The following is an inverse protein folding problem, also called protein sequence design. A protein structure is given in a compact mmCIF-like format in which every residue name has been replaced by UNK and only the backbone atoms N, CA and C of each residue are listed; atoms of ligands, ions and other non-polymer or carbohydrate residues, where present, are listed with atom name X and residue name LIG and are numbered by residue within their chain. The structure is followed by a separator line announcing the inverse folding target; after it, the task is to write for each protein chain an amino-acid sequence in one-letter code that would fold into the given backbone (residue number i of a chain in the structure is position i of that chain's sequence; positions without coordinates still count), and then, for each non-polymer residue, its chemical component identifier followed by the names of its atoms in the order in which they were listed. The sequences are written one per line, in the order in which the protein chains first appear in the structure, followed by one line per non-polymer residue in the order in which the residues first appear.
data_IF_515342866147
#
_entry.id   IF_515342866147
#
_cell.length_a   1.000
_cell.length_b   1.000
_cell.length_c   1.000
_cell.angle_alpha   90.00
_cell.angle_beta   90.00
_cell.angle_gamma   90.00
#
_symmetry.space_group_name_H-M   'P 1'
#
loop_
_entity.id
_entity.type
_entity.pdbx_description
1 polymer ?
#
# COMPACT_ATOMS: atom_id res chain seq x y z
N UNK A 1 -24.94 10.58 -11.83
CA UNK A 1 -24.77 9.41 -12.61
C UNK A 1 -26.23 8.22 -12.47
N UNK A 2 -27.00 7.87 -13.63
CA UNK A 2 -28.39 7.50 -13.64
C UNK A 2 -28.08 5.87 -12.60
N UNK A 3 -28.60 6.01 -11.43
CA UNK A 3 -28.93 4.25 -10.71
C UNK A 3 -28.61 3.29 -11.61
N UNK A 4 -29.53 3.62 -12.68
CA UNK A 4 -29.22 2.12 -13.67
C UNK A 4 -27.47 2.03 -14.29
N UNK A 5 -26.83 2.99 -14.40
CA UNK A 5 -25.52 2.50 -14.31
C UNK A 5 -25.01 1.77 -13.50
N UNK A 6 -24.72 2.18 -11.85
CA UNK A 6 -24.84 1.56 -10.94
C UNK A 6 -24.98 0.44 -11.09
N UNK A 7 -26.45 -0.14 -11.00
CA UNK A 7 -26.72 -1.52 -11.21
C UNK A 7 -26.60 -2.64 -12.10
N UNK A 8 -26.19 -2.08 -13.08
CA UNK A 8 -25.40 -3.38 -14.34
C UNK A 8 -23.52 -2.81 -13.75
N UNK A 9 -22.82 -1.89 -13.20
CA UNK A 9 -21.61 -2.19 -12.69
C UNK A 9 -21.53 -3.32 -11.51
N UNK A 10 -22.82 -2.90 -10.51
CA UNK A 10 -22.92 -4.03 -9.57
C UNK A 10 -22.55 -5.35 -9.99
N UNK A 11 -23.83 -5.55 -11.19
CA UNK A 11 -24.10 -6.66 -11.63
C UNK A 11 -22.56 -7.14 -12.51
N UNK A 12 -21.96 -6.68 -12.84
CA UNK A 12 -20.45 -6.43 -13.31
C UNK A 12 -19.70 -7.35 -12.59
N UNK A 13 -19.60 -6.45 -11.17
CA UNK A 13 -18.94 -6.95 -9.95
C UNK A 13 -19.78 -8.18 -9.17
N UNK A 14 -20.53 -8.64 -9.01
CA UNK A 14 -21.23 -9.93 -9.08
C UNK A 14 -20.61 -11.04 -9.84
N UNK A 15 -20.38 -10.43 -11.01
CA UNK A 15 -19.65 -12.16 -12.25
C UNK A 15 -18.42 -11.99 -12.03
N UNK A 16 -17.77 -10.21 -11.97
CA UNK A 16 -16.44 -11.03 -11.82
C UNK A 16 -15.63 -11.40 -10.36
N UNK A 17 -16.35 -11.35 -8.97
CA UNK A 17 -15.69 -11.36 -7.88
C UNK A 17 -16.75 -12.62 -7.16
N UNK A 18 -18.08 -13.06 -7.43
CA UNK A 18 -18.31 -14.06 -6.89
C UNK A 18 -18.00 -15.42 -6.90
N UNK A 19 -17.66 -15.88 -5.64
CA UNK A 19 -17.00 -16.99 -5.81
C UNK A 19 -15.26 -17.26 -5.91
N UNK A 20 -14.71 -15.82 -6.88
CA UNK A 20 -13.50 -15.76 -7.09
C UNK A 20 -12.54 -14.98 -6.11
N UNK A 21 -11.08 -15.52 -6.20
CA UNK A 21 -10.39 -14.51 -5.66
C UNK A 21 -9.48 -14.12 -6.06
N UNK A 22 -8.74 -12.77 -6.28
CA UNK A 22 -8.35 -11.86 -6.41
C UNK A 22 -7.44 -12.41 -8.13
N UNK A 23 -7.56 -11.40 -9.05
CA UNK A 23 -6.53 -11.61 -10.16
C UNK A 23 -7.03 -10.76 -11.11
N UNK A 24 -7.30 -11.18 -12.49
CA UNK A 24 -7.40 -10.51 -13.39
C UNK A 24 -8.92 -9.81 -13.66
N UNK A 25 -10.05 -10.19 -12.45
CA UNK A 25 -11.11 -9.90 -12.17
C UNK A 25 -10.54 -7.89 -11.30
N UNK A 26 -9.65 -8.18 -10.32
CA UNK A 26 -9.23 -6.50 -10.04
C UNK A 26 -9.32 -6.15 -11.21
N UNK A 27 -8.17 -6.21 -12.49
CA UNK A 27 -8.01 -4.95 -13.19
C UNK A 27 -9.10 -4.75 -14.09
N UNK A 28 -9.65 -5.72 -14.33
CA UNK A 28 -10.93 -5.59 -15.33
C UNK A 28 -12.16 -4.27 -14.97
N UNK A 29 -12.24 -4.55 -13.10
CA UNK A 29 -13.13 -3.86 -12.69
C UNK A 29 -12.40 -2.34 -12.18
N UNK A 30 -11.63 -1.97 -12.46
CA UNK A 30 -10.57 -0.44 -12.32
C UNK A 30 -11.23 0.65 -13.14
N UNK A 31 -11.51 0.01 -14.69
CA UNK A 31 -12.36 0.81 -15.30
C UNK A 31 -13.56 1.45 -14.97
N UNK A 32 -14.34 0.37 -14.13
CA UNK A 32 -15.97 1.10 -14.12
C UNK A 32 -15.80 1.74 -12.78
N UNK A 33 -14.43 1.42 -11.49
CA UNK A 33 -14.57 2.56 -10.74
C UNK A 33 -13.69 3.67 -10.89
N UNK A 34 -13.05 4.19 -11.89
CA UNK A 34 -12.93 5.45 -12.79
C UNK A 34 -14.07 5.89 -13.63
N UNK A 35 -15.17 5.39 -14.04
CA UNK A 35 -16.42 6.00 -14.86
C UNK A 35 -17.35 6.43 -13.56
N UNK A 36 -17.54 5.74 -12.29
CA UNK A 36 -18.10 6.02 -10.97
C UNK A 36 -17.61 7.45 -10.62
N UNK A 37 -16.47 7.51 -10.45
CA UNK A 37 -15.56 8.41 -9.37
C UNK A 37 -15.80 9.58 -10.26
N UNK A 38 -15.55 9.50 -11.43
CA UNK A 38 -15.29 11.11 -11.95
C UNK A 38 -16.67 11.21 -12.97
N UNK A 39 -17.88 10.64 -12.83
CA UNK A 39 -18.78 10.96 -13.45
C UNK A 39 -18.97 11.37 -14.78
N UNK A 40 -18.31 9.89 -15.08
CA UNK A 40 -18.31 9.59 -16.94
C UNK A 40 -17.63 11.03 -17.57
N UNK A 41 -16.69 11.70 -16.84
CA UNK A 41 -15.37 12.11 -17.21
C UNK A 41 -14.11 11.50 -17.00
N UNK A 42 -13.11 10.71 -17.85
CA UNK A 42 -12.01 9.90 -17.15
C UNK A 42 -10.86 11.34 -17.58
N UNK A 43 -10.98 12.20 -16.50
CA UNK A 43 -9.49 12.88 -16.36
C UNK A 43 -8.54 11.61 -15.38
N UNK A 44 -7.52 11.08 -15.84
CA UNK A 44 -6.53 10.36 -15.58
C UNK A 44 -5.66 11.05 -14.64
N UNK A 45 -6.04 11.28 -13.29
CA UNK A 45 -4.74 11.90 -12.37
C UNK A 45 -3.93 10.96 -12.19
N UNK A 46 -2.73 11.40 -11.24
CA UNK A 46 -1.71 10.47 -10.91
C UNK A 46 -2.18 9.28 -9.86
N UNK A 47 -3.03 9.42 -9.04
CA UNK A 47 -3.87 8.32 -8.38
C UNK A 47 -4.32 7.18 -9.18
N UNK A 48 -5.27 7.32 -9.98
CA UNK A 48 -5.70 6.36 -11.02
C UNK A 48 -4.94 5.40 -11.49
N UNK A 49 -3.42 6.03 -12.09
CA UNK A 49 -2.43 5.52 -12.52
C UNK A 49 -2.09 4.86 -11.37
N UNK A 50 -2.19 5.02 -10.08
CA UNK A 50 -1.45 4.51 -8.96
C UNK A 50 -2.14 3.10 -8.60
N UNK A 51 -3.68 3.34 -8.74
CA UNK A 51 -4.33 2.26 -8.92
C UNK A 51 -4.58 1.07 -9.61
N UNK A 52 -4.28 1.89 -11.27
CA UNK A 52 -3.85 0.41 -12.35
C UNK A 52 -2.36 -0.07 -12.03
N UNK A 53 -1.68 0.44 -11.59
CA UNK A 53 -0.12 0.21 -11.30
C UNK A 53 -0.55 -1.17 -10.25
N UNK A 54 -1.51 -0.86 -9.03
CA UNK A 54 -1.53 -1.87 -7.79
C UNK A 54 -2.24 -2.64 -8.53
N UNK A 55 -3.44 -2.67 -9.50
CA UNK A 55 -4.21 -3.58 -10.10
C UNK A 55 -3.02 -4.62 -11.00
N UNK A 56 -2.66 -4.11 -11.42
CA UNK A 56 -1.27 -5.05 -12.07
C UNK A 56 -0.36 -6.04 -11.85
N UNK A 57 -0.18 -5.30 -10.53
CA UNK A 57 0.49 -6.23 -9.13
C UNK A 57 -0.50 -7.15 -8.82
N UNK A 58 -1.33 -7.08 -8.49
CA UNK A 58 -2.11 -7.63 -8.23
C UNK A 58 -2.65 -9.00 -9.28
N UNK A 59 -2.53 -9.00 -10.11
CA UNK A 59 -2.26 -9.64 -11.45
C UNK A 59 -1.10 -10.63 -11.39
N UNK A 60 0.15 -9.91 -11.53
CA UNK A 60 1.07 -10.31 -11.82
C UNK A 60 2.10 -11.09 -10.59
N UNK A 61 1.49 -10.35 -9.16
CA UNK A 61 2.03 -10.85 -7.81
C UNK A 61 0.71 -11.07 -6.89
N UNK A 62 -0.38 -12.20 -7.02
CA UNK A 62 -1.23 -12.57 -6.24
C UNK A 62 -0.63 -12.50 -4.07
N UNK A 63 -0.10 -11.29 -3.71
CA UNK A 63 0.36 -11.11 -2.48
C UNK A 63 -0.18 -10.19 -1.30
N UNK A 64 -0.12 -10.82 0.04
CA UNK A 64 -0.62 -9.58 0.88
C UNK A 64 -0.47 -8.02 0.30
N UNK A 65 0.78 -8.15 0.14
CA UNK A 65 1.44 -6.68 0.19
C UNK A 65 0.53 -6.01 -1.09
N UNK A 66 0.62 -6.94 -2.15
CA UNK A 66 -0.36 -5.98 -3.23
C UNK A 66 -1.87 -6.18 -3.22
N UNK A 67 -2.45 -6.42 -2.44
CA UNK A 67 -3.81 -6.53 -1.51
C UNK A 67 -3.51 -5.21 -1.02
N UNK A 68 -2.87 -4.98 -0.18
CA UNK A 68 -2.55 -3.76 0.90
C UNK A 68 -2.22 -2.34 0.14
N UNK A 69 -1.80 -2.84 -0.89
CA UNK A 69 -1.60 -1.22 -1.52
C UNK A 69 -2.97 -1.09 -2.28
N UNK A 70 -3.47 -2.19 -3.09
CA UNK A 70 -4.45 -1.79 -3.80
C UNK A 70 -5.50 -0.96 -3.30
N UNK A 71 -5.93 -1.54 -1.78
CA UNK A 71 -6.74 -0.65 -1.14
C UNK A 71 -6.46 0.64 -0.50
N UNK A 72 -5.37 0.99 -0.60
CA UNK A 72 -4.48 1.75 -0.13
C UNK A 72 -4.78 3.22 -1.12
N UNK A 73 -4.38 2.64 -2.74
CA UNK A 73 -4.36 2.96 -3.88
C UNK A 73 -5.83 3.85 -4.20
N UNK A 74 -6.80 2.83 -3.71
CA UNK A 74 -8.37 2.92 -4.03
C UNK A 74 -8.68 4.24 -3.17
N UNK A 75 -8.16 3.72 -1.81
CA UNK A 75 -8.73 4.77 -1.14
C UNK A 75 -8.03 6.58 -1.31
N UNK A 76 -6.92 6.24 -1.30
CA UNK A 76 -6.28 7.96 -2.12
C UNK A 76 -7.12 8.04 -3.15
N UNK A 77 -7.41 7.26 -4.77
CA UNK A 77 -7.86 7.95 -5.53
C UNK A 77 -9.44 8.31 -5.40
N UNK A 78 -10.01 7.83 -4.80
CA UNK A 78 -11.75 8.38 -4.07
C UNK A 78 -11.87 9.80 -3.72
N UNK A 79 -10.58 9.77 -2.56
CA UNK A 79 -10.60 11.19 -2.44
C UNK A 79 -9.87 12.52 -3.12
N UNK A 80 -8.64 12.11 -3.73
CA UNK A 80 -7.96 12.58 -4.73
C UNK A 80 -8.62 13.02 -5.70
N UNK A 81 -9.84 12.49 -6.05
CA UNK A 81 -10.27 12.53 -7.38
C UNK A 81 -11.34 13.73 -6.86
N UNK A 82 -11.98 13.99 -6.10
CA UNK A 82 -12.28 14.72 -5.56
C UNK A 82 -11.99 16.25 -4.67
N UNK A 83 -10.96 16.16 -3.92
CA UNK A 83 -10.20 16.78 -3.75
C UNK A 83 -8.49 16.75 -3.82
N UNK A 84 -7.66 17.55 -5.16
CA UNK A 84 -6.73 17.28 -4.90
C UNK A 84 -5.43 17.59 -4.33
N UNK A 85 -5.71 18.23 -3.11
CA UNK A 85 -5.29 19.44 -2.60
C UNK A 85 -4.66 18.29 -1.29
N UNK A 86 -5.62 17.61 -0.57
CA UNK A 86 -5.43 16.75 0.65
C UNK A 86 -4.20 16.64 1.01
N UNK A 87 -3.24 16.21 1.64
CA UNK A 87 -2.53 15.34 1.78
C UNK A 87 -2.77 13.56 1.86
N UNK A 88 -1.69 13.10 1.22
CA UNK A 88 -2.24 11.37 0.85
C UNK A 88 -2.74 10.61 2.18
N UNK A 89 -2.44 10.79 3.08
CA UNK A 89 -2.68 9.97 4.66
C UNK A 89 -4.20 10.40 4.78
N UNK A 90 -4.31 11.57 4.72
CA UNK A 90 -5.81 12.29 4.99
C UNK A 90 -6.01 11.81 3.85
N UNK A 91 -5.91 11.82 2.51
CA UNK A 91 -6.92 11.45 1.47
C UNK A 91 -7.20 9.86 1.75
N UNK A 92 -5.82 9.16 1.80
CA UNK A 92 -6.19 7.60 2.00
C UNK A 92 -7.41 7.17 3.26
N UNK A 93 -7.29 8.23 4.46
CA UNK A 93 -8.29 7.84 5.69
C UNK A 93 -9.51 8.23 5.07
N UNK A 94 -9.68 9.65 4.84
CA UNK A 94 -11.37 9.88 3.74
C UNK A 94 -11.65 9.23 2.78
N UNK A 95 -10.72 8.50 2.02
CA UNK A 95 -11.69 7.47 1.38
C UNK A 95 -11.73 6.31 1.55
N UNK A 96 -11.15 5.84 2.82
CA UNK A 96 -11.72 4.93 3.55
C UNK A 96 -12.80 4.45 4.12
N UNK A 97 -13.67 5.71 4.67
CA UNK A 97 -14.32 6.25 5.52
C UNK A 97 -15.43 6.46 4.12
N UNK A 98 -15.25 7.04 3.29
CA UNK A 98 -16.08 7.20 2.16
C UNK A 98 -16.60 6.07 1.39
N UNK A 99 -15.68 4.60 0.93
CA UNK A 99 -16.07 3.39 0.92
C UNK A 99 -17.05 2.83 1.32
N UNK A 100 -17.15 2.81 2.83
CA UNK A 100 -18.05 2.24 3.42
C UNK A 100 -19.16 2.89 3.86
N UNK A 101 -19.07 4.11 3.90
CA UNK A 101 -20.04 5.05 4.54
C UNK A 101 -20.38 6.40 3.78
N UNK A 102 -19.90 6.72 2.84
CA UNK A 102 -20.49 7.50 1.69
C UNK A 102 -21.71 7.95 1.34
N UNK A 103 -22.57 6.77 1.08
CA UNK A 103 -23.93 7.07 0.94
C UNK A 103 -24.69 7.85 1.63
N UNK A 104 -24.22 7.63 3.20
CA UNK A 104 -24.80 8.42 4.01
C UNK A 104 -24.72 9.93 3.94
N UNK A 105 -23.80 10.65 3.34
CA UNK A 105 -24.11 11.92 2.59
C UNK A 105 -25.12 12.17 1.26
N UNK A 106 -25.66 11.23 1.07
CA UNK A 106 -26.87 11.60 0.24
C UNK A 106 -28.12 11.86 0.81
N UNK A 107 -28.29 11.30 2.59
CA UNK A 107 -29.14 11.77 3.65
C UNK A 107 -28.80 12.82 3.80
N UNK A 108 -28.15 13.51 4.44
CA UNK A 108 -27.44 14.72 5.11
C UNK A 108 -27.15 15.92 4.02
N UNK A 109 -27.25 15.74 3.31
CA UNK A 109 -27.03 16.67 1.96
C UNK A 109 -27.53 16.47 0.53
N UNK A 110 -28.85 16.78 0.47
CA UNK A 110 -29.82 16.33 -0.36
C UNK A 110 -29.81 17.23 -1.46
N UNK A 111 -29.09 18.43 -1.31
CA UNK A 111 -28.88 19.00 -2.28
C UNK A 111 -27.88 19.19 -3.90
N UNK A 112 -27.13 18.01 -3.58
CA UNK A 112 -25.98 17.59 -4.27
C UNK A 112 -26.63 17.11 -5.48
N UNK A 113 -27.83 16.74 -5.41
CA UNK A 113 -28.32 15.76 -6.62
C UNK A 113 -28.94 16.95 -7.22
N UNK A 114 -29.03 17.76 -7.62
CA UNK A 114 -29.71 18.34 -8.94
C UNK A 114 -29.58 17.87 -10.12
N UNK A 115 -29.60 16.96 -10.25
CA UNK A 115 -29.67 16.10 -11.44
C UNK A 115 -30.80 16.38 -12.10
N UNK A 116 -31.01 16.75 -13.50
CA UNK A 116 -32.15 16.84 -13.86
C UNK A 116 -33.45 15.65 -14.06
N UNK A 117 -34.13 15.82 -13.27
CA UNK A 117 -35.01 14.40 -13.53
C UNK A 117 -35.73 14.50 -14.72
N UNK A 118 -35.10 13.86 -15.35
CA UNK A 118 -35.74 12.97 -16.94
C UNK A 118 -36.85 12.19 -16.31
N UNK A 119 -38.03 13.04 -16.63
CA UNK A 119 -39.20 12.47 -16.08
C UNK A 119 -39.63 10.62 -16.89
N UNK A 120 -38.40 9.55 -16.33
CA UNK A 120 -38.78 8.16 -16.73
C UNK A 120 -40.09 7.91 -15.70
N UNK A 121 -41.13 7.09 -16.17
CA UNK A 121 -41.72 7.05 -15.00
C UNK A 121 -41.18 5.77 -14.41
N UNK A 122 -40.73 5.50 -13.84
CA UNK A 122 -39.95 3.95 -12.96
C UNK A 122 -40.89 3.36 -12.41
N UNK A 123 -41.81 3.58 -12.39
CA UNK A 123 -42.77 2.86 -11.78
C UNK A 123 -43.70 1.97 -12.88
N UNK A 124 -44.12 2.52 -14.13
CA UNK A 124 -44.35 2.32 -14.87
C UNK A 124 -43.24 1.03 -15.68
N UNK A 125 -41.77 1.87 -15.87
CA UNK A 125 -40.78 0.47 -16.34
C UNK A 125 -40.86 -0.96 -15.33
N UNK A 126 -41.23 -0.54 -13.87
CA UNK A 126 -41.04 -1.70 -12.85
C UNK A 126 -42.08 -2.54 -12.78
N UNK A 127 -43.76 -2.23 -12.79
CA UNK A 127 -44.66 -2.70 -13.35
C UNK A 127 -44.97 -3.78 -14.41
N UNK A 128 -44.57 -2.87 -15.94
CA UNK A 128 -44.07 -3.41 -16.70
C UNK A 128 -43.03 -4.85 -17.36
N UNK A 129 -42.37 -4.66 -16.18
CA UNK A 129 -41.06 -5.39 -15.81
C UNK A 129 -41.61 -6.55 -15.27
N UNK A 130 -42.74 -7.07 -14.35
CA UNK A 130 -43.49 -7.73 -13.47
C UNK A 130 -43.96 -7.88 -14.58
N UNK A 131 -44.99 -8.00 -14.96
CA UNK A 131 -45.89 -8.53 -16.17
C UNK A 131 -45.39 -9.41 -17.74
N UNK A 132 -44.30 -8.49 -18.36
CA UNK A 132 -43.35 -8.46 -18.87
C UNK A 132 -42.45 -9.79 -18.99
N UNK A 133 -41.61 -10.08 -17.96
CA UNK A 133 -40.78 -10.77 -17.66
C UNK A 133 -41.48 -12.46 -17.75
N UNK A 134 -42.80 -12.85 -16.69
CA UNK A 134 -43.18 -13.50 -16.75
C UNK A 134 -43.88 -14.07 -17.65
N UNK A 135 -44.07 -13.10 -18.62
CA UNK A 135 -45.19 -13.84 -19.69
C UNK A 135 -43.98 -14.10 -21.07
N UNK A 136 -42.93 -13.56 -20.87
CA UNK A 136 -41.60 -13.70 -21.86
C UNK A 136 -40.77 -14.98 -21.21
N UNK A 137 -40.69 -15.55 -20.38
CA UNK A 137 -40.74 -16.87 -19.41
C UNK A 137 -41.72 -17.93 -20.19
N UNK A 138 -42.93 -17.77 -19.70
CA UNK A 138 -43.74 -18.29 -20.28
C UNK A 138 -43.90 -18.79 -21.71
N UNK A 139 -43.22 -17.86 -22.46
CA UNK A 139 -43.53 -17.80 -23.83
C UNK A 139 -41.96 -19.07 -24.25
N UNK A 140 -40.93 -18.56 -23.60
CA UNK A 140 -39.64 -19.00 -23.80
C UNK A 140 -40.25 -20.97 -23.41
N UNK A 141 -40.81 -21.04 -22.48
CA UNK A 141 -41.21 -21.87 -22.07
C UNK A 141 -41.80 -23.05 -23.04
N UNK A 142 -42.94 -22.39 -23.24
CA UNK A 142 -44.17 -22.68 -24.86
C UNK A 142 -42.87 -23.41 -25.90
N UNK A 143 -42.18 -22.19 -26.42
CA UNK A 143 -41.24 -22.65 -27.67
C UNK A 143 -40.53 -23.56 -27.43
N UNK A 144 -39.92 -23.90 -26.51
CA UNK A 144 -38.37 -24.39 -25.53
C UNK A 144 -39.42 -26.47 -25.88
N UNK A 145 -40.65 -26.42 -25.56
CA UNK A 145 -41.31 -26.97 -25.43
C UNK A 145 -42.12 -27.81 -27.41
N UNK A 146 -42.26 -26.65 -28.17
CA UNK A 146 -42.89 -27.12 -29.42
C UNK A 146 -41.78 -26.95 -30.59
N UNK A 147 -40.20 -27.07 -30.22
CA UNK A 147 -39.42 -26.72 -30.73
C UNK A 147 -38.22 -27.41 -30.20
N UNK A 148 -37.42 -28.71 -30.63
CA UNK A 148 -36.45 -29.39 -30.50
C UNK A 148 -35.20 -28.88 -30.65
N UNK A 149 -35.03 -27.82 -31.69
CA UNK A 149 -33.77 -27.10 -32.00
C UNK A 149 -34.00 -25.88 -31.00
N UNK A 150 -34.98 -25.33 -30.57
CA UNK A 150 -34.88 -24.06 -29.92
C UNK A 150 -34.46 -24.33 -28.22
N UNK A 151 -35.17 -25.73 -28.00
CA UNK A 151 -35.18 -26.55 -26.90
C UNK A 151 -33.53 -26.51 -26.19
N UNK A 152 -32.49 -27.36 -27.34
CA UNK A 152 -30.92 -27.22 -27.59
C UNK A 152 -30.44 -26.20 -27.35
N UNK A 153 -30.76 -25.02 -27.47
CA UNK A 153 -30.69 -23.39 -27.39
C UNK A 153 -30.33 -22.86 -26.16
N UNK A 154 -31.65 -23.27 -25.80
CA UNK A 154 -32.31 -22.93 -24.63
C UNK A 154 -31.03 -23.80 -22.92
N UNK A 155 -31.25 -24.77 -23.72
CA UNK A 155 -30.70 -25.56 -22.60
C UNK A 155 -29.51 -25.64 -22.32
N UNK A 156 -28.79 -24.58 -23.45
CA UNK A 156 -27.27 -24.27 -23.70
C UNK A 156 -26.75 -23.15 -22.30
N UNK A 157 -28.13 -22.28 -22.06
CA UNK A 157 -27.88 -21.00 -20.97
C UNK A 157 -28.04 -21.49 -19.60
N UNK A 158 -26.85 -21.56 -19.39
CA UNK A 158 -26.64 -21.98 -18.33
C UNK A 158 -26.93 -20.57 -16.70
N UNK A 159 -27.75 -20.78 -16.21
CA UNK A 159 -28.04 -19.60 -14.92
C UNK A 159 -27.81 -20.51 -13.51
N UNK A 160 -27.71 -21.30 -13.46
CA UNK A 160 -26.82 -21.76 -12.22
C UNK A 160 -26.09 -21.19 -11.50
N UNK A 161 -25.38 -20.13 -11.97
CA UNK A 161 -24.82 -19.19 -11.20
C UNK A 161 -25.53 -18.19 -10.87
N UNK A 162 -26.55 -17.47 -10.87
CA UNK A 162 -27.33 -16.94 -10.04
C UNK A 162 -28.18 -17.46 -8.95
N UNK A 163 -26.86 -17.50 -7.89
CA UNK A 163 -27.54 -18.04 -6.66
C UNK A 163 -27.72 -16.55 -5.32
N UNK A 164 -28.25 -16.95 -4.59
CA UNK A 164 -28.60 -15.87 -3.50
C UNK A 164 -27.20 -15.19 -2.71
N UNK A 165 -26.34 -15.71 -3.29
CA UNK A 165 -24.51 -15.38 -3.08
C UNK A 165 -24.14 -14.41 -3.79
N UNK A 166 -24.50 -14.81 -5.10
CA UNK A 166 -24.27 -13.89 -6.12
C UNK A 166 -25.24 -12.49 -6.19
N UNK A 167 -26.26 -12.82 -5.61
CA UNK A 167 -27.53 -11.37 -5.55
C UNK A 167 -26.36 -10.58 -4.61
N UNK A 168 -26.44 -10.87 -3.13
CA UNK A 168 -25.70 -10.11 -2.03
C UNK A 168 -24.32 -9.82 -2.23
N UNK A 169 -23.24 -10.46 -3.52
CA UNK A 169 -22.49 -9.99 -3.83
C UNK A 169 -22.62 -8.79 -4.63
N UNK A 170 -23.18 -8.74 -5.87
CA UNK A 170 -23.69 -7.87 -6.57
C UNK A 170 -24.45 -7.30 -5.81
N UNK A 171 -25.20 -6.94 -4.74
CA UNK A 171 -25.79 -5.99 -3.56
C UNK A 171 -24.46 -5.18 -3.08
N UNK A 172 -23.38 -5.91 -2.49
CA UNK A 172 -22.11 -5.92 -2.01
C UNK A 172 -21.94 -4.38 -2.55
N UNK A 173 -21.43 -4.96 -3.67
CA UNK A 173 -20.81 -4.35 -5.33
C UNK A 173 -21.70 -2.93 -5.05
N UNK A 174 -23.16 -3.27 -5.20
CA UNK A 174 -24.00 -1.90 -5.78
C UNK A 174 -23.75 -0.60 -4.29
N UNK A 175 -23.63 -1.43 -3.69
CA UNK A 175 -23.41 -0.31 -1.74
C UNK A 175 -22.04 0.51 -2.01
N UNK A 176 -21.51 -0.64 -2.38
CA UNK A 176 -19.62 -0.21 -2.59
C UNK A 176 -19.88 1.39 -3.38
N UNK A 177 -20.08 0.97 -4.57
CA UNK A 177 -20.05 1.87 -5.82
C UNK A 177 -21.20 2.93 -5.37
N UNK A 178 -22.86 2.92 -4.65
CA UNK A 178 -22.85 4.14 -3.95
C UNK A 178 -22.29 4.72 -3.18
N UNK A 179 -21.59 4.30 -2.19
CA UNK A 179 -20.73 4.67 -1.43
C UNK A 179 -19.21 6.04 -2.25
N UNK A 180 -18.97 4.95 -3.08
CA UNK A 180 -17.36 6.05 -3.75
C UNK A 180 -18.19 6.93 -4.43
N UNK A 181 -19.19 6.72 -5.05
CA UNK A 181 -19.89 7.75 -5.87
C UNK A 181 -20.65 9.17 -5.12
N UNK A 182 -20.58 9.05 -3.85
CA UNK A 182 -20.96 10.31 -3.34
C UNK A 182 -20.04 10.31 -2.04
N UNK A 183 -18.69 11.14 -2.07
CA UNK A 183 -17.81 11.41 -1.26
C UNK A 183 -18.25 12.09 0.52
N UNK A 184 -17.91 11.58 0.95
CA UNK A 184 -18.12 12.30 2.45
C UNK A 184 -16.50 12.60 3.30
N UNK A 185 -16.99 13.44 4.47
CA UNK A 185 -15.99 14.23 4.95
C UNK A 185 -14.57 15.03 4.44
N UNK A 186 -14.90 15.03 2.58
CA UNK A 186 -13.43 15.05 2.14
C UNK A 186 -13.20 16.57 1.97
N UNK A 187 -14.73 17.82 2.35
CA UNK A 187 -14.64 19.19 2.41
C UNK A 187 -14.18 19.45 3.94
N UNK A 188 -14.56 18.87 4.79
CA UNK A 188 -14.05 19.01 6.36
C UNK A 188 -12.84 18.61 6.40
N UNK A 189 -12.46 17.20 6.06
CA UNK A 189 -11.25 16.96 5.95
C UNK A 189 -9.94 18.13 5.27
N UNK A 190 -10.17 18.66 4.16
CA UNK A 190 -9.39 19.55 3.54
C UNK A 190 -9.58 20.34 4.06
N UNK A 191 -10.38 21.24 4.90
CA UNK A 191 -10.28 22.78 5.60
C UNK A 191 -9.13 22.19 6.75
N UNK A 192 -9.60 21.20 7.65
CA UNK A 192 -8.23 20.57 8.54
C UNK A 192 -7.16 21.20 8.00
N UNK A 193 -6.52 19.87 6.80
CA UNK A 193 -5.67 20.05 6.21
C UNK A 193 -4.80 21.61 5.61
N UNK A 194 -5.66 21.86 5.38
CA UNK A 194 -5.47 23.76 4.45
C UNK A 194 -4.94 24.39 5.97
N UNK A 195 -5.59 24.39 7.01
CA UNK A 195 -5.54 25.14 8.30
C UNK A 195 -4.50 24.66 9.11
N UNK A 196 -3.53 23.38 8.61
CA UNK A 196 -2.47 22.72 9.21
C UNK A 196 -1.67 23.44 8.37
N UNK A 197 -0.19 24.22 9.14
CA UNK A 197 0.31 25.23 8.74
C UNK A 197 1.73 24.11 8.09
N UNK A 198 2.27 24.22 7.41
CA UNK A 198 3.55 23.48 6.44
C UNK A 198 4.61 24.23 6.98
N UNK A 199 4.49 25.53 7.04
CA UNK A 199 5.80 26.27 7.67
C UNK A 199 5.37 27.03 9.03
N UNK A 200 6.35 27.21 9.66
CA UNK A 200 6.06 28.12 10.79
C UNK A 200 6.34 29.10 10.72
N UNK A 201 5.25 30.25 11.47
CA UNK A 201 5.07 31.23 11.55
C UNK A 201 5.95 32.27 12.43
N UNK A 202 6.29 33.19 11.84
CA UNK A 202 7.33 33.92 12.39
C UNK A 202 5.70 34.60 13.24
N UNK A 203 6.96 34.66 14.66
CA UNK A 203 6.21 35.89 15.57
C UNK A 203 6.05 37.52 15.16
N UNK A 204 5.26 37.83 15.05
CA UNK A 204 5.25 39.59 14.95
C UNK A 204 5.77 40.36 15.63
N UNK A 205 5.13 40.33 17.14
CA UNK A 205 6.07 40.81 18.44
C UNK A 205 6.94 40.46 18.58
N UNK A 206 7.77 41.67 19.33
CA UNK A 206 8.79 41.32 19.87
C UNK A 206 8.68 40.38 21.32
N UNK A 207 9.64 39.57 21.44
CA UNK A 207 9.80 38.08 22.50
C UNK A 207 9.22 39.18 23.46
N UNK A 208 8.63 38.72 24.98
CA UNK A 208 8.75 39.62 26.08
C UNK A 208 10.40 39.04 26.94
N UNK A 209 10.62 39.48 27.51
CA UNK A 209 11.88 39.08 28.70
C UNK A 209 11.74 38.27 29.10
N UNK A 210 10.68 37.71 29.73
CA UNK A 210 10.09 36.22 30.29
C UNK A 210 10.59 35.35 29.33
N UNK A 211 9.53 35.40 28.12
CA UNK A 211 9.84 34.52 26.71
C UNK A 211 11.56 33.94 26.51
N UNK A 212 12.26 35.46 26.47
CA UNK A 212 13.32 35.45 25.76
C UNK A 212 14.64 34.69 27.07
N UNK A 213 13.81 35.10 28.29
CA UNK A 213 15.02 33.93 29.77
C UNK A 213 14.71 32.32 29.23
N UNK A 214 13.53 31.93 28.87
CA UNK A 214 12.41 30.54 28.69
C UNK A 214 13.58 29.97 27.02
N UNK A 215 13.28 30.63 26.58
CA UNK A 215 13.79 30.49 25.14
C UNK A 215 15.62 30.15 25.58
N UNK A 216 16.53 31.13 26.10
CA UNK A 216 17.80 30.94 26.72
C UNK A 216 17.89 29.45 26.98
N UNK A 217 17.20 29.53 28.44
CA UNK A 217 17.30 27.70 28.65
C UNK A 217 16.81 27.17 27.96
N UNK A 218 16.24 26.94 27.36
CA UNK A 218 15.53 25.74 26.08
C UNK A 218 16.35 25.59 25.09
N UNK A 219 17.20 26.63 24.89
CA UNK A 219 18.26 26.98 23.79
C UNK A 219 19.50 26.29 24.56
N UNK A 220 19.53 26.38 25.71
CA UNK A 220 21.00 25.73 26.28
C UNK A 220 20.53 24.02 26.57
N UNK A 221 19.83 23.61 26.82
CA UNK A 221 19.21 22.41 27.18
C UNK A 221 19.65 21.42 25.55
N UNK A 222 18.28 21.87 24.44
CA UNK A 222 18.61 21.56 23.59
C UNK A 222 19.55 21.48 22.93
N UNK A 223 21.17 23.04 22.89
CA UNK A 223 22.23 22.63 22.66
C UNK A 223 22.86 21.27 23.29
N UNK A 224 23.15 21.11 24.90
CA UNK A 224 23.50 20.13 25.47
C UNK A 224 23.21 18.83 25.25
N UNK A 225 21.61 18.33 25.21
CA UNK A 225 21.46 17.35 24.88
C UNK A 225 21.69 16.85 23.33
N UNK A 226 21.61 17.43 22.08
CA UNK A 226 21.77 16.95 20.96
C UNK A 226 23.56 17.25 21.24
N UNK A 227 24.08 18.23 21.56
CA UNK A 227 25.98 18.32 21.54
C UNK A 227 26.17 17.10 22.27
N UNK A 228 25.89 16.38 23.46
CA UNK A 228 25.89 15.03 23.86
C UNK A 228 25.68 13.44 23.06
N UNK A 229 24.33 13.40 22.10
CA UNK A 229 24.08 12.45 21.55
C UNK A 229 24.87 12.49 20.59
N UNK A 230 25.66 13.80 19.64
CA UNK A 230 26.60 14.05 18.56
C UNK A 230 27.82 13.08 19.06
N UNK A 231 28.27 13.62 20.08
CA UNK A 231 29.38 12.93 20.80
C UNK A 231 29.31 11.73 21.00
N UNK A 232 28.18 10.68 21.36
CA UNK A 232 27.66 9.18 21.76
C UNK A 232 27.83 9.00 20.38
N UNK A 233 27.20 9.48 19.39
CA UNK A 233 27.07 9.43 17.39
C UNK A 233 28.05 8.63 16.82
N UNK A 234 29.17 9.79 17.20
CA UNK A 234 30.56 9.86 16.37
C UNK A 234 31.25 8.69 17.47
N UNK A 235 31.43 8.38 18.73
CA UNK A 235 31.72 7.12 19.09
C UNK A 235 31.66 6.23 18.73
N UNK A 236 29.91 5.91 18.87
CA UNK A 236 29.45 4.82 17.92
C UNK A 236 30.21 4.33 16.29
N UNK A 237 29.69 5.30 15.67
CA UNK A 237 29.95 5.46 14.23
C UNK A 237 32.02 4.77 14.23
N UNK A 238 32.31 5.61 15.04
CA UNK A 238 34.23 4.98 15.14
C UNK A 238 33.94 3.50 15.34
N UNK A 239 33.46 2.98 16.61
CA UNK A 239 33.41 1.59 17.07
C UNK A 239 32.80 1.27 15.91
N UNK A 240 31.81 1.64 14.94
CA UNK A 240 31.13 0.30 14.10
C UNK A 240 32.39 0.22 13.02
N UNK A 241 33.01 1.51 12.43
CA UNK A 241 33.99 1.43 11.66
C UNK A 241 35.19 0.12 12.13
N UNK A 242 35.58 0.52 13.41
CA UNK A 242 36.84 -0.58 13.98
C UNK A 242 36.00 -2.12 13.78
N UNK A 243 34.72 -2.64 14.34
CA UNK A 243 34.02 -3.48 13.76
C UNK A 243 34.31 -4.38 12.64
N UNK A 244 34.20 -3.52 11.69
CA UNK A 244 34.56 -3.88 10.12
C UNK A 244 35.62 -4.11 9.97
N UNK A 245 36.65 -3.69 10.38
CA UNK A 245 37.98 -4.20 10.30
C UNK A 245 38.64 -5.30 11.80
N UNK A 246 37.34 -5.76 12.08
CA UNK A 246 37.86 -6.85 13.33
C UNK A 246 37.17 -8.23 12.89
N UNK A 247 37.57 -9.50 12.25
CA UNK A 247 36.90 -10.33 11.33
C UNK A 247 36.37 -11.47 12.44
N UNK A 248 36.97 -11.38 14.06
CA UNK A 248 36.38 -12.29 14.79
C UNK A 248 35.13 -11.09 15.37
N UNK A 249 35.34 -10.09 15.96
CA UNK A 249 34.38 -9.34 16.10
C UNK A 249 33.41 -9.36 15.44
N UNK A 250 33.46 -8.81 14.10
CA UNK A 250 32.24 -9.33 13.28
C UNK A 250 31.41 -10.76 13.33
N UNK A 251 32.04 -11.62 13.49
CA UNK A 251 31.93 -13.33 13.53
C UNK A 251 30.75 -13.02 14.83
N UNK A 252 31.55 -12.78 15.80
CA UNK A 252 30.45 -13.02 17.35
C UNK A 252 29.35 -11.84 16.89
N UNK A 253 29.48 -10.62 16.29
CA UNK A 253 28.21 -9.90 16.25
C UNK A 253 27.09 -10.62 15.25
N UNK A 254 27.39 -11.40 14.21
CA UNK A 254 26.70 -12.47 13.50
C UNK A 254 25.02 -12.65 14.76
N UNK A 255 25.44 -13.33 15.62
CA UNK A 255 24.12 -13.67 16.31
C UNK A 255 23.17 -12.42 16.96
N UNK A 256 23.86 -11.51 17.06
CA UNK A 256 23.11 -10.48 17.12
C UNK A 256 22.57 -9.57 16.20
N UNK A 257 22.79 -9.39 15.41
CA UNK A 257 22.63 -8.33 14.13
C UNK A 257 21.28 -7.67 14.13
N UNK A 258 20.28 -8.96 14.17
CA UNK A 258 18.53 -8.50 14.19
C UNK A 258 18.18 -7.69 14.77
N UNK A 259 18.45 -7.80 16.07
CA UNK A 259 18.29 -7.03 17.29
C UNK A 259 18.96 -5.28 17.35
N UNK A 260 20.17 -5.89 16.80
CA UNK A 260 21.22 -4.47 16.61
C UNK A 260 20.83 -3.39 15.43
N UNK A 261 20.15 -3.94 14.54
CA UNK A 261 19.65 -3.19 13.03
C UNK A 261 17.98 -2.40 13.77
N UNK A 262 17.32 -3.60 14.85
CA UNK A 262 16.27 -2.98 14.96
C UNK A 262 16.35 -2.00 16.24
N UNK A 263 17.29 -2.05 16.66
CA UNK A 263 17.41 -0.71 17.77
C UNK A 263 18.30 0.26 17.35
N UNK A 264 18.62 0.45 16.27
CA UNK A 264 19.38 1.37 15.61
C UNK A 264 18.10 1.99 14.73
N UNK A 265 17.41 1.04 14.30
CA UNK A 265 16.32 1.66 13.47
C UNK A 265 14.95 2.72 14.79
N UNK A 266 14.93 2.10 15.74
CA UNK A 266 14.61 3.20 16.94
C UNK A 266 14.79 4.16 17.09
N UNK A 267 16.27 4.10 16.97
CA UNK A 267 16.74 5.30 17.53
C UNK A 267 17.14 6.45 16.68
N UNK A 268 16.80 5.92 15.51
CA UNK A 268 16.38 7.22 14.30
C UNK A 268 15.18 7.68 14.16
N UNK A 269 14.19 7.29 14.81
CA UNK A 269 12.59 7.59 14.70
C UNK A 269 12.85 8.50 16.42
N UNK A 270 13.55 8.19 17.40
CA UNK A 270 13.97 9.11 18.38
C UNK A 270 14.57 10.16 18.20
N UNK A 271 15.49 10.24 16.69
CA UNK A 271 16.87 11.16 17.07
C UNK A 271 15.42 12.39 16.10
N UNK A 272 14.27 11.55 15.05
CA UNK A 272 13.58 13.13 14.33
C UNK A 272 12.36 13.37 15.16
N UNK A 273 12.15 12.49 16.44
CA UNK A 273 11.40 12.67 17.32
C UNK A 273 11.50 14.26 18.14
N UNK A 274 13.02 13.94 18.49
CA UNK A 274 13.84 15.11 19.94
C UNK A 274 13.63 16.58 18.70
N UNK A 275 14.50 16.36 17.53
CA UNK A 275 14.32 17.28 16.52
C UNK A 275 13.11 18.18 16.40
N UNK A 276 12.06 17.34 16.31
CA UNK A 276 10.68 17.96 16.08
C UNK A 276 10.13 18.49 17.07
N UNK A 277 10.34 18.21 18.41
CA UNK A 277 9.70 18.73 19.64
C UNK A 277 10.66 20.47 20.20
N UNK A 278 12.16 20.16 20.04
CA UNK A 278 12.71 21.29 20.23
C UNK A 278 12.61 22.42 19.05
N UNK A 279 12.47 22.23 18.20
CA UNK A 279 12.24 22.90 16.78
C UNK A 279 10.77 23.01 16.25
N UNK A 280 9.71 23.03 17.42
CA UNK A 280 8.51 23.22 17.17
C UNK A 280 8.31 24.47 16.93
N UNK A 281 8.72 25.41 17.59
CA UNK A 281 8.28 27.06 18.11
C UNK A 281 9.00 28.64 18.14
N UNK A 282 9.04 28.74 18.88
CA UNK A 282 9.91 29.89 18.97
C UNK A 282 10.95 29.93 18.94
N UNK A 283 11.73 29.08 19.21
CA UNK A 283 13.04 28.55 19.25
C UNK A 283 13.80 28.74 17.86
N UNK A 284 13.14 28.21 16.83
CA UNK A 284 13.03 28.41 15.40
C UNK A 284 13.76 29.60 15.35
N UNK A 285 13.04 30.82 15.79
CA UNK A 285 13.49 32.36 15.43
C UNK A 285 14.18 33.08 16.75
N UNK A 286 14.47 32.55 17.54
CA UNK A 286 14.97 33.03 18.65
C UNK A 286 16.82 33.51 17.65
N UNK A 287 16.70 34.81 17.72
CA UNK A 287 18.55 35.28 17.27
C UNK A 287 19.99 34.69 18.03
N UNK A 288 19.68 33.81 18.28
CA UNK A 288 21.02 33.13 19.20
C UNK A 288 21.32 31.51 18.46
N UNK A 289 20.42 31.14 17.87
CA UNK A 289 19.83 29.76 17.45
C UNK A 289 20.82 28.57 16.60
N UNK A 290 21.74 29.60 16.02
CA UNK A 290 22.40 29.00 14.68
C UNK A 290 23.44 27.86 15.28
N UNK A 291 23.96 27.73 16.54
CA UNK A 291 24.64 27.15 17.25
C UNK A 291 23.78 25.54 16.93
N UNK A 292 22.78 25.57 17.87
CA UNK A 292 21.71 24.73 17.77
C UNK A 292 21.13 23.93 16.65
N UNK A 293 20.98 25.19 15.11
CA UNK A 293 20.79 24.43 14.04
C UNK A 293 21.96 23.77 13.29
N UNK A 294 23.08 24.43 13.65
CA UNK A 294 24.60 23.74 13.39
C UNK A 294 24.47 22.38 14.17
N UNK A 295 24.46 22.22 14.98
CA UNK A 295 24.32 20.50 16.32
C UNK A 295 23.40 19.78 15.51
N UNK A 296 22.03 20.21 15.63
CA UNK A 296 21.35 19.45 14.83
C UNK A 296 21.37 19.01 13.34
N UNK A 297 21.86 20.07 12.56
CA UNK A 297 22.00 19.28 10.99
C UNK A 297 23.67 18.32 10.79
N UNK A 298 24.24 18.78 12.44
CA UNK A 298 25.62 17.54 11.72
C UNK A 298 24.77 16.21 12.70
N UNK A 299 23.68 16.68 13.29
CA UNK A 299 23.10 15.11 14.10
C UNK A 299 21.90 14.58 12.66
N UNK A 300 21.75 15.13 12.15
CA UNK A 300 20.72 14.47 11.44
C UNK A 300 21.89 14.39 9.79
N UNK A 301 23.18 14.56 9.28
CA UNK A 301 24.28 13.92 8.85
C UNK A 301 24.64 12.44 9.27
N UNK A 302 25.04 12.65 10.76
CA UNK A 302 26.02 11.50 11.67
C UNK A 302 24.60 10.28 11.50
N UNK A 303 23.25 10.99 11.20
CA UNK A 303 21.97 9.38 11.03
C UNK A 303 21.88 8.88 10.35
N UNK A 304 22.27 9.77 9.19
CA UNK A 304 22.88 9.22 7.53
C UNK A 304 23.59 8.57 7.39
N UNK A 305 24.77 8.96 8.25
CA UNK A 305 25.96 7.77 8.15
C UNK A 305 25.71 6.40 8.80
N UNK A 306 24.77 6.87 9.97
CA UNK A 306 24.57 5.16 10.53
C UNK A 306 23.67 4.74 9.92
N UNK A 307 22.41 4.85 8.98
CA UNK A 307 21.95 4.61 7.97
C UNK A 307 22.57 3.91 6.99
N UNK A 308 23.83 4.80 5.99
CA UNK A 308 24.52 3.67 5.05
C UNK A 308 25.32 3.13 6.24
N UNK A 309 26.06 3.10 7.44
CA UNK A 309 26.71 1.86 7.87
C UNK A 309 25.97 0.44 8.15
N UNK A 310 24.47 0.96 8.95
CA UNK A 310 23.24 0.15 8.73
C UNK A 310 23.19 -1.20 7.33
N UNK A 311 22.88 -0.49 6.13
CA UNK A 311 22.58 -0.79 4.47
C UNK A 311 24.04 -1.41 4.48
N UNK A 312 25.04 -0.94 5.30
CA UNK A 312 26.12 -2.09 4.55
C UNK A 312 26.22 -3.31 5.16
N UNK A 313 26.15 -3.36 6.47
CA UNK A 313 25.98 -4.57 7.38
C UNK A 313 24.77 -5.30 6.88
N UNK A 314 23.87 -4.83 6.88
CA UNK A 314 22.83 -5.69 6.36
C UNK A 314 23.21 -6.23 4.35
N UNK A 315 23.63 -5.74 3.79
CA UNK A 315 24.63 -6.49 2.64
C UNK A 315 25.20 -7.29 3.01
N UNK A 316 26.16 -7.16 3.43
CA UNK A 316 27.28 -8.21 4.31
C UNK A 316 26.87 -9.51 4.45
N UNK A 317 25.19 -9.20 5.54
CA UNK A 317 25.16 -10.31 5.44
C UNK A 317 23.74 -11.22 5.27
N UNK A 318 23.31 -10.44 3.77
CA UNK A 318 22.93 -11.07 2.37
C UNK A 318 23.93 -11.75 2.17
N UNK A 319 25.14 -11.51 1.38
CA UNK A 319 26.12 -11.98 1.29
C UNK A 319 26.48 -13.69 1.64
N UNK A 320 26.36 -12.95 2.90
CA UNK A 320 26.74 -14.72 4.00
C UNK A 320 25.91 -15.48 4.05
N UNK A 321 24.66 -15.10 4.30
CA UNK A 321 23.27 -15.75 4.80
C UNK A 321 22.24 -16.01 3.74
N UNK A 322 22.05 -15.22 2.62
CA UNK A 322 21.56 -15.55 1.40
C UNK A 322 20.24 -14.04 1.76
N UNK A 323 19.43 -14.01 0.97
CA UNK A 323 18.20 -13.07 0.91
C UNK A 323 17.13 -13.46 1.51
N UNK A 324 16.14 -12.74 2.54
CA UNK A 324 15.20 -13.27 3.35
C UNK A 324 14.20 -11.82 3.59
N UNK A 325 13.03 -12.22 3.51
CA UNK A 325 11.55 -11.15 3.47
C UNK A 325 12.47 -9.97 4.88
N UNK A 326 13.08 -10.57 5.93
CA UNK A 326 13.19 -9.10 6.79
C UNK A 326 14.28 -8.50 6.51
N UNK A 327 15.35 -9.13 5.81
CA UNK A 327 16.83 -8.28 5.36
C UNK A 327 15.89 -7.46 3.91
N UNK A 328 15.09 -7.75 3.20
CA UNK A 328 14.30 -7.21 2.24
C UNK A 328 13.58 -5.56 2.84
N UNK A 329 13.08 -6.09 3.93
CA UNK A 329 11.82 -5.22 4.68
C UNK A 329 13.23 -3.88 5.57
N UNK A 330 14.15 -4.67 6.21
CA UNK A 330 15.34 -3.59 6.37
C UNK A 330 16.01 -2.49 5.38
N UNK A 331 15.98 -2.98 4.09
CA UNK A 331 16.43 -2.03 2.91
C UNK A 331 15.31 -1.45 2.64
N UNK A 332 14.08 -1.85 2.79
CA UNK A 332 12.56 -0.32 2.43
C UNK A 332 12.66 0.64 3.37
N UNK A 333 12.49 -0.21 4.93
CA UNK A 333 12.90 1.29 6.25
C UNK A 333 13.37 1.85 5.50
N UNK A 334 15.20 1.04 5.55
CA UNK A 334 15.87 2.64 5.32
C UNK A 334 16.24 3.32 4.63
N UNK A 335 15.33 2.99 3.64
CA UNK A 335 15.23 3.77 2.08
C UNK A 335 14.10 5.16 2.87
N UNK A 336 12.78 4.82 3.32
CA UNK A 336 12.16 5.50 4.16
C UNK A 336 12.96 6.55 5.04
N UNK A 337 13.87 5.71 5.98
CA UNK A 337 14.46 6.38 7.41
C UNK A 337 15.31 7.46 6.33
N UNK A 338 15.82 7.44 5.33
CA UNK A 338 16.45 8.36 4.50
C UNK A 338 15.93 9.55 3.50
N UNK A 339 14.76 9.15 3.87
CA UNK A 339 13.47 10.58 3.72
C UNK A 339 13.41 11.26 4.67
N UNK A 340 12.81 10.54 5.57
CA UNK A 340 12.30 11.48 6.73
C UNK A 340 13.62 11.98 7.09
N UNK A 341 14.62 11.98 7.39
CA UNK A 341 15.69 12.11 7.47
C UNK A 341 15.64 13.74 6.79
N UNK A 342 15.79 13.74 5.29
CA UNK A 342 16.17 14.47 4.33
C UNK A 342 14.70 15.73 4.90
N UNK A 343 13.72 15.10 4.95
CA UNK A 343 12.50 16.19 5.65
C UNK A 343 12.72 16.71 6.83
N UNK A 344 13.46 15.96 7.84
CA UNK A 344 13.69 16.58 9.07
C UNK A 344 14.86 18.32 8.89
N UNK A 345 15.93 17.30 7.74
CA UNK A 345 16.63 18.55 7.74
C UNK A 345 16.62 19.69 7.09
N UNK A 346 15.17 19.85 5.73
CA UNK A 346 14.68 20.93 5.49
C UNK A 346 13.77 21.53 6.19
N UNK A 347 13.19 20.76 7.33
CA UNK A 347 12.68 21.13 8.07
C UNK A 347 13.26 22.24 9.62
N UNK A 348 14.11 22.08 9.84
CA UNK A 348 15.16 22.82 10.17
C UNK A 348 15.93 24.42 9.30
N UNK A 349 16.64 24.00 8.23
CA UNK A 349 16.55 24.87 7.28
C UNK A 349 15.55 25.63 7.08
N UNK A 350 14.45 25.66 6.50
CA UNK A 350 13.52 26.36 6.22
C UNK A 350 12.06 26.71 7.34
N UNK A 351 12.37 26.49 8.07
CA UNK A 351 11.63 26.42 9.89
C UNK A 351 9.77 25.97 9.36
N UNK A 352 9.87 24.42 8.94
CA UNK A 352 8.80 23.78 8.68
C UNK A 352 8.08 23.33 10.00
N UNK A 353 7.07 22.61 9.68
CA UNK A 353 6.06 22.00 10.74
C UNK A 353 6.30 20.90 10.52
N UNK A 354 5.80 19.79 11.97
CA UNK A 354 6.12 18.21 11.77
C UNK A 354 4.97 18.31 10.70
N UNK A 355 4.05 18.25 10.35
CA UNK A 355 3.16 18.12 9.39
C UNK A 355 3.84 18.42 8.15
N UNK A 356 4.67 19.13 7.95
CA UNK A 356 5.01 19.10 6.64
C UNK A 356 6.12 17.53 6.85
N UNK A 357 6.82 17.25 7.53
CA UNK A 357 7.03 16.12 7.45
C UNK A 357 6.66 14.98 6.89
N UNK A 358 5.73 14.84 8.14
CA UNK A 358 4.45 13.53 7.94
C UNK A 358 3.66 13.96 6.50
N UNK A 359 3.79 15.18 6.35
CA UNK A 359 2.98 15.19 4.26
C UNK A 359 3.80 14.39 3.34
N UNK A 360 4.63 15.04 3.27
CA UNK A 360 6.22 14.45 2.49
C UNK A 360 6.45 13.41 2.46
N UNK A 361 6.49 12.93 3.72
CA UNK A 361 7.16 11.50 3.85
C UNK A 361 6.33 10.35 3.75
N UNK A 362 4.79 11.08 3.73
CA UNK A 362 3.57 9.57 3.60
C UNK A 362 3.49 9.90 1.84
N UNK A 363 3.44 10.70 1.47
CA UNK A 363 3.55 11.14 -0.12
C UNK A 363 5.16 9.80 -0.53
N UNK A 364 5.49 10.20 -0.12
CA UNK A 364 6.83 9.31 -0.82
C UNK A 364 6.92 7.85 -0.32
N UNK A 365 6.29 7.49 0.79
CA UNK A 365 5.89 6.25 0.95
C UNK A 365 5.01 5.62 0.26
N UNK A 366 3.60 6.33 0.05
CA UNK A 366 2.78 6.15 -0.94
C UNK A 366 3.20 5.63 -2.34
N UNK A 367 4.50 6.55 -3.37
CA UNK A 367 4.63 5.83 -4.08
C UNK A 367 5.95 4.92 -4.09
N UNK A 368 6.67 4.71 -2.93
CA UNK A 368 7.43 3.93 -3.14
C UNK A 368 6.65 2.27 -2.83
N UNK A 369 5.82 2.29 -2.41
CA UNK A 369 5.21 1.08 -1.79
C UNK A 369 4.02 0.81 -3.12
N UNK A 370 3.47 1.07 -3.58
CA UNK A 370 3.37 1.06 -4.72
C UNK A 370 3.95 0.48 -6.24
N UNK A 371 5.19 1.22 -6.22
CA UNK A 371 6.16 0.23 -7.21
C UNK A 371 6.72 -1.05 -6.30
N UNK A 372 6.95 -0.75 -5.53
CA UNK A 372 7.07 -2.19 -4.30
C UNK A 372 6.49 -2.83 -4.55
N UNK A 373 5.22 -3.38 -4.54
CA UNK A 373 3.94 -3.58 -4.68
C UNK A 373 4.33 -5.05 -5.80
N UNK A 374 4.22 -4.21 -7.04
CA UNK A 374 4.60 -5.06 -7.75
C UNK A 374 5.49 -6.37 -7.85
N UNK A 375 6.59 -6.33 -6.98
CA UNK A 375 7.36 -7.01 -6.45
C UNK A 375 7.69 -8.75 -6.25
N UNK A 376 7.59 -9.62 -7.09
CA UNK A 376 7.33 -10.95 -6.19
C UNK A 376 8.12 -11.41 -5.55
N UNK A 377 7.89 -10.85 -4.17
CA UNK A 377 8.63 -11.20 -3.16
C UNK A 377 9.65 -12.80 -2.92
N UNK A 378 8.50 -13.64 -3.44
CA UNK A 378 8.78 -14.74 -2.99
C UNK A 378 9.68 -15.50 -3.78
N UNK A 379 9.42 -15.17 -5.38
CA UNK A 379 9.93 -15.71 -6.40
C UNK A 379 11.67 -14.94 -6.41
N UNK A 380 11.61 -13.41 -5.98
CA UNK A 380 12.79 -12.85 -5.87
C UNK A 380 13.74 -13.44 -4.45
N UNK A 381 13.28 -13.99 -3.37
CA UNK A 381 14.28 -14.91 -2.25
C UNK A 381 14.41 -15.72 -3.03
N UNK A 382 13.85 -16.41 -3.48
CA UNK A 382 14.06 -18.05 -3.95
C UNK A 382 15.40 -18.10 -4.67
N UNK A 383 14.82 -17.43 -6.24
CA UNK A 383 15.84 -17.16 -7.14
C UNK A 383 17.37 -16.40 -7.05
N UNK A 384 16.98 -15.03 -5.74
CA UNK A 384 18.43 -14.85 -5.72
C UNK A 384 19.33 -16.04 -4.51
N UNK A 385 18.28 -16.74 -3.93
CA UNK A 385 19.43 -17.56 -2.75
C UNK A 385 20.21 -19.07 -3.57
N UNK A 386 18.89 -19.18 -4.52
CA UNK A 386 19.36 -20.32 -5.45
C UNK A 386 21.10 -20.10 -6.31
N UNK A 387 21.06 -18.99 -7.23
CA UNK A 387 22.18 -18.06 -7.83
C UNK A 387 23.19 -17.83 -7.27
N UNK A 388 23.11 -18.03 -5.49
CA UNK A 388 23.86 -17.09 -4.82
C UNK A 388 25.04 -17.90 -3.89
N UNK A 389 26.18 -18.19 -4.05
CA UNK A 389 27.36 -18.68 -3.24
C UNK A 389 26.96 -18.99 -1.77
N UNK A 390 26.21 -17.92 -0.99
CA UNK A 390 26.02 -17.97 0.26
C UNK A 390 25.07 -19.89 0.47
N UNK A 391 25.27 -19.76 1.97
CA UNK A 391 24.57 -21.10 2.66
C UNK A 391 23.27 -21.08 2.01
N UNK A 392 22.90 -22.25 1.34
CA UNK A 392 21.35 -21.98 0.91
C UNK A 392 20.33 -23.03 2.31
N UNK A 393 19.41 -22.07 2.56
CA UNK A 393 18.37 -22.74 3.89
C UNK A 393 17.40 -23.00 2.48
N UNK A 394 17.16 -24.30 2.39
CA UNK A 394 16.36 -24.85 1.77
C UNK A 394 14.84 -24.89 2.77
N UNK A 395 15.11 -25.33 4.03
CA UNK A 395 14.12 -25.38 4.82
C UNK A 395 13.50 -23.93 5.06
N UNK A 396 14.00 -22.56 5.19
CA UNK A 396 13.65 -21.44 4.72
C UNK A 396 12.98 -20.96 3.09
N UNK A 397 12.94 -21.70 2.68
CA UNK A 397 12.80 -21.35 1.38
C UNK A 397 11.22 -21.83 0.79
N UNK A 398 11.14 -23.17 1.49
CA UNK A 398 10.07 -24.09 1.94
C UNK A 398 8.62 -23.41 2.37
N UNK A 399 8.89 -22.36 3.53
CA UNK A 399 8.40 -22.05 4.61
C UNK A 399 7.68 -20.28 3.64
N UNK A 400 8.18 -19.74 2.38
CA UNK A 400 7.66 -18.80 1.54
C UNK A 400 6.51 -18.77 1.32
N UNK A 401 5.79 -17.90 0.16
CA UNK A 401 4.53 -18.12 -0.27
C UNK A 401 4.77 -19.56 -1.55
N UNK A 402 3.79 -20.15 -1.38
CA UNK A 402 3.52 -21.27 -2.44
C UNK A 402 4.02 -20.74 -4.43
N UNK A 403 4.17 -19.38 -4.58
CA UNK A 403 4.31 -18.81 -6.03
C UNK A 403 5.86 -19.15 -6.56
N UNK A 404 6.87 -19.71 -5.32
CA UNK A 404 8.49 -19.89 -5.52
C UNK A 404 8.53 -21.24 -6.13
N UNK A 405 7.28 -21.97 -6.49
CA UNK A 405 7.31 -23.77 -6.64
C UNK A 405 8.36 -23.79 -7.61
N UNK A 406 7.50 -23.37 -8.97
CA UNK A 406 8.34 -23.66 -10.26
C UNK A 406 10.02 -23.55 -10.18
N UNK A 407 10.10 -22.10 -9.78
CA UNK A 407 12.05 -21.88 -9.41
C UNK A 407 12.34 -23.37 -8.45
N UNK A 408 11.55 -23.53 -7.42
CA UNK A 408 12.43 -24.66 -6.69
C UNK A 408 12.44 -25.60 -7.39
N UNK A 409 11.56 -26.34 -8.54
CA UNK A 409 11.70 -27.68 -9.50
C UNK A 409 12.66 -27.07 -10.64
N UNK A 410 12.75 -25.96 -11.14
CA UNK A 410 13.66 -25.76 -11.87
C UNK A 410 15.46 -25.88 -11.67
N UNK A 411 15.64 -25.83 -10.11
CA UNK A 411 17.04 -25.92 -9.64
C UNK A 411 16.99 -27.36 -8.97
N UNK A 412 15.85 -28.05 -9.14
CA UNK A 412 16.14 -29.52 -8.26
C UNK A 412 17.26 -30.47 -8.04
N UNK A 413 17.64 -30.37 -9.75
CA UNK A 413 18.57 -30.95 -9.54
C UNK A 413 19.80 -30.99 -8.93
N UNK A 414 20.88 -29.38 -8.83
CA UNK A 414 21.73 -28.76 -7.54
C UNK A 414 20.85 -28.86 -6.26
N UNK A 415 19.88 -29.18 -6.07
CA UNK A 415 19.31 -29.12 -4.86
C UNK A 415 19.26 -30.63 -4.30
N UNK A 416 19.02 -31.73 -4.91
CA UNK A 416 19.60 -33.01 -4.88
C UNK A 416 20.55 -33.09 -4.38
N UNK A 417 21.64 -32.85 -4.54
CA UNK A 417 23.01 -33.05 -4.27
C UNK A 417 23.56 -32.00 -2.92
N UNK A 418 22.68 -31.23 -2.16
CA UNK A 418 22.94 -30.66 -1.81
C UNK A 418 21.98 -30.90 -0.23
N UNK A 419 20.80 -31.07 -0.69
CA UNK A 419 19.81 -31.51 0.49
C UNK A 419 19.24 -33.03 0.96
N UNK A 420 18.61 -33.37 2.02
CA UNK A 420 17.93 -34.51 2.52
C UNK A 420 17.45 -34.86 1.33
N UNK A 421 16.83 -36.38 1.18
CA UNK A 421 15.51 -36.98 -0.01
C UNK A 421 14.21 -36.38 0.92
N UNK A 422 14.14 -36.11 2.15
CA UNK A 422 12.85 -35.08 2.69
C UNK A 422 12.90 -33.66 1.83
N UNK A 423 13.24 -32.93 1.59
CA UNK A 423 13.54 -31.88 1.38
C UNK A 423 12.96 -32.08 -0.29
N UNK A 424 13.69 -32.41 -1.02
CA UNK A 424 13.16 -32.85 -2.08
C UNK A 424 11.54 -33.86 -2.70
N UNK A 425 11.38 -34.25 -1.59
CA UNK A 425 9.75 -34.56 -1.61
C UNK A 425 8.98 -33.19 -1.57
N UNK A 426 9.30 -32.48 -0.34
CA UNK A 426 8.52 -31.53 -0.03
C UNK A 426 8.55 -30.54 -1.30
N UNK A 427 9.48 -30.39 -2.11
CA UNK A 427 9.84 -29.53 -3.85
C UNK A 427 8.67 -29.93 -4.42
N UNK A 428 8.28 -31.46 -4.87
CA UNK A 428 7.86 -31.73 -5.52
C UNK A 428 5.97 -31.74 -4.85
N UNK A 429 6.04 -31.85 -4.12
CA UNK A 429 4.77 -32.04 -3.22
C UNK A 429 4.27 -30.11 -3.22
N UNK A 430 4.99 -29.73 -2.99
CA UNK A 430 4.58 -28.26 -3.76
C UNK A 430 4.74 -27.52 -4.36
N UNK A 431 5.34 -28.64 -5.49
CA UNK A 431 4.76 -27.69 -7.10
C UNK A 431 3.49 -28.15 -7.45
N UNK A 432 3.21 -29.85 -7.47
CA UNK A 432 1.78 -30.66 -7.05
C UNK A 432 0.58 -29.28 -6.98
N UNK A 433 0.78 -29.34 -5.90
CA UNK A 433 -0.21 -28.35 -4.86
C UNK A 433 -0.25 -26.99 -5.80
N UNK A 434 0.61 -26.53 -5.67
CA UNK A 434 1.14 -25.04 -7.12
C UNK A 434 -0.28 -25.39 -8.21
N UNK A 435 0.37 -26.46 -8.81
CA UNK A 435 -0.44 -26.63 -10.41
C UNK A 435 -1.99 -27.10 -10.26
N UNK A 436 -2.27 -28.13 -9.11
CA UNK A 436 -3.53 -28.19 -8.70
C UNK A 436 -4.36 -26.51 -8.61
N UNK A 437 -3.73 -25.80 -7.29
CA UNK A 437 -4.48 -24.33 -7.51
C UNK A 437 -4.26 -23.25 -8.42
N UNK A 438 -3.54 -23.32 -9.75
CA UNK A 438 -3.84 -22.87 -10.57
C UNK A 438 -4.60 -23.45 -11.45
N UNK A 439 -4.86 -24.83 -11.55
CA UNK A 439 -5.64 -25.17 -12.78
C UNK A 439 -7.11 -25.20 -11.84
N UNK A 440 -7.32 -25.49 -10.26
CA UNK A 440 -8.83 -25.01 -10.30
C UNK A 440 -9.27 -23.64 -10.15
N UNK A 441 -8.29 -22.64 -10.50
CA UNK A 441 -9.02 -21.41 -10.65
C UNK A 441 -9.87 -20.74 -11.90
N UNK A 442 -10.83 -20.13 -11.64
CA UNK A 442 -11.68 -19.69 -13.09
C UNK A 442 -10.72 -18.67 -13.56
N UNK A 443 -10.97 -18.48 -14.79
CA UNK A 443 -10.65 -17.51 -15.74
C UNK A 443 -10.39 -15.91 -14.72
N UNK A 444 -11.38 -15.27 -14.27
CA UNK A 444 -11.89 -14.23 -13.86
C UNK A 444 -10.32 -14.01 -12.32
N UNK A 445 -10.29 -15.31 -11.74
CA UNK A 445 -9.17 -15.46 -11.12
C UNK A 445 -7.51 -15.36 -11.53
N UNK A 446 -7.54 -15.86 -12.63
CA UNK A 446 -6.08 -15.99 -13.52
C UNK A 446 -5.28 -14.68 -13.01
N UNK A 447 -3.94 -15.00 -12.29
CA UNK A 447 -2.99 -13.94 -12.25
C UNK A 447 -1.96 -14.44 -13.89
N UNK A 448 -0.82 -14.04 -13.82
CA UNK A 448 0.26 -14.40 -14.58
C UNK A 448 0.85 -15.32 -14.56
N UNK A 449 0.65 -15.98 -13.56
CA UNK A 449 1.05 -17.75 -13.35
C UNK A 449 0.32 -18.66 -13.95
N UNK A 450 -1.29 -18.19 -13.78
CA UNK A 450 -2.13 -18.69 -14.75
C UNK A 450 -1.73 -19.39 -16.32
N UNK A 451 -1.07 -17.67 -16.23
CA UNK A 451 -1.46 -17.64 -18.25
C UNK A 451 0.43 -18.23 -18.56
N UNK A 452 1.16 -18.26 -17.45
CA UNK A 452 2.60 -18.83 -17.91
C UNK A 452 2.60 -20.74 -17.78
N UNK A 453 2.22 -21.11 -16.68
CA UNK A 453 2.20 -22.20 -16.18
C UNK A 453 0.93 -23.30 -16.21
N UNK A 454 0.11 -22.69 -16.93
CA UNK A 454 -1.42 -23.88 -16.99
C UNK A 454 -1.39 -23.71 -18.44
N UNK A 455 -1.18 -25.08 -18.85
CA UNK A 455 -1.07 -25.97 -19.93
C UNK A 455 -2.50 -27.11 -19.98
#
# INVERSE_FOLDING_TARGET
MKKSILISFALIFGYLFYQQSFGINVLLFIPFILLVINKAKVKINLYAICLLITGISVFVNLSISSIVMLFLSLFAFISKSTSSKLSIYLATFAGAITSIIGSANILVNPKTQKESESKVNTKFWFLTSIIILPVLFLFIYLYSNSNPIFNEYIQKIDFSFISIGFIATALAGFVFLLNISSPLLIKEVEEIDEQTPSTLLKPEEKFSKSLLENLKFEHLQASLLIGTLNFLLVLFLITDVLLFNNSEAMQAFKENVHNSVYTLIVSIIFAITIISIYFRGNLNFYHKNQLLKRLANVWVILNTLLVLSTLYKNWYYIDHHGLTFKRIGVIVYLLLTIVGLYYTFRKIQYQKTFWYILKNSTAVGFFLFTVLSLVPYGKLVTYYNLNSEAVIDVGYLLTLPKDNAFILWEHRADLKNKTDEEYYRNIESRLKYYETYLEQRDWQSYTLDNLIYKD
#
